data_IF_001952888563
#
_entry.id   IF_001952888563
#
_cell.length_a   1.000
_cell.length_b   1.000
_cell.length_c   1.000
_cell.angle_alpha   90.00
_cell.angle_beta   90.00
_cell.angle_gamma   90.00
#
_symmetry.space_group_name_H-M   'P 1'
#
loop_
_entity.id
_entity.type
_entity.pdbx_description
1 polymer ?
#
# COMPACT_ATOMS: atom_id res chain seq x y z
N UNK A 1 13.53 -19.04 -6.56
CA UNK A 1 13.90 -18.13 -5.31
C UNK A 1 13.84 -19.13 -4.03
N UNK A 2 14.63 -18.48 -2.94
CA UNK A 2 14.81 -18.82 -1.75
C UNK A 2 12.90 -18.61 -1.17
N UNK A 3 12.75 -19.63 -0.07
CA UNK A 3 11.44 -19.10 0.60
C UNK A 3 11.46 -18.20 1.68
N UNK A 4 12.63 -17.56 1.66
CA UNK A 4 13.12 -16.90 2.85
C UNK A 4 12.77 -15.60 1.97
N UNK A 5 13.33 -15.23 1.87
CA UNK A 5 13.69 -13.90 0.37
C UNK A 5 12.30 -13.95 0.45
N UNK A 6 11.48 -14.79 -0.51
CA UNK A 6 9.97 -14.35 -0.97
C UNK A 6 9.35 -13.87 -0.11
N UNK A 7 9.33 -14.41 1.21
CA UNK A 7 8.46 -13.99 2.74
C UNK A 7 9.01 -12.77 3.15
N UNK A 8 9.91 -12.19 3.11
CA UNK A 8 10.55 -11.23 3.18
C UNK A 8 10.00 -10.28 2.56
N UNK A 9 10.19 -10.29 1.30
CA UNK A 9 9.48 -9.27 -0.34
C UNK A 9 7.85 -9.13 0.30
N UNK A 10 7.38 -10.43 0.75
CA UNK A 10 5.86 -10.19 0.69
C UNK A 10 5.39 -9.59 2.26
N UNK A 11 6.08 -9.59 3.47
CA UNK A 11 6.01 -8.79 4.54
C UNK A 11 6.80 -7.35 3.96
N UNK A 12 7.53 -7.10 3.37
CA UNK A 12 7.72 -5.60 3.57
C UNK A 12 7.15 -4.96 2.54
N UNK A 13 6.31 -5.62 1.05
CA UNK A 13 5.16 -5.25 -0.21
C UNK A 13 3.63 -5.26 0.71
N UNK A 14 3.82 -6.00 1.82
CA UNK A 14 2.20 -5.55 2.97
C UNK A 14 2.43 -4.67 3.51
N UNK A 15 3.30 -4.39 4.36
CA UNK A 15 3.54 -3.45 4.94
C UNK A 15 3.16 -1.81 4.79
N UNK A 16 4.33 -1.78 3.08
CA UNK A 16 3.95 -0.68 2.91
C UNK A 16 2.40 -0.23 1.89
N UNK A 17 2.21 -1.55 1.92
CA UNK A 17 0.51 -1.32 1.16
C UNK A 17 -0.52 -0.87 2.22
N UNK A 18 -0.56 -1.66 3.44
CA UNK A 18 -0.90 -1.02 4.81
C UNK A 18 -0.86 0.46 4.63
N UNK A 19 0.49 0.87 4.87
CA UNK A 19 1.09 2.20 5.04
C UNK A 19 0.54 3.06 4.05
N UNK A 20 0.54 2.92 3.15
CA UNK A 20 -0.36 3.50 1.70
C UNK A 20 -1.41 3.67 2.04
N UNK A 21 -2.59 3.14 2.32
CA UNK A 21 -3.94 2.85 2.11
C UNK A 21 -3.91 3.26 3.85
N UNK A 22 -3.87 3.36 4.74
CA UNK A 22 -3.66 4.32 6.29
C UNK A 22 -3.77 5.56 5.82
N UNK A 23 -2.25 5.55 5.07
CA UNK A 23 -2.27 7.61 4.72
C UNK A 23 -3.05 8.15 3.67
N UNK A 24 -3.47 7.07 2.86
CA UNK A 24 -4.81 7.53 2.38
C UNK A 24 -5.93 7.83 2.66
N UNK A 25 -6.06 7.04 3.51
CA UNK A 25 -7.82 7.09 4.47
C UNK A 25 -7.57 8.57 5.34
N UNK A 26 -6.68 9.01 5.84
CA UNK A 26 -6.25 9.33 7.17
C UNK A 26 -6.64 10.86 6.33
N UNK A 27 -7.48 11.72 7.35
CA UNK A 27 -8.22 13.22 6.45
C UNK A 27 -9.29 13.19 5.66
N UNK A 28 -9.54 12.13 5.19
CA UNK A 28 -10.25 11.54 3.99
C UNK A 28 -11.83 11.62 4.80
N UNK A 29 -11.82 11.13 5.68
CA UNK A 29 -13.14 10.65 6.70
C UNK A 29 -13.09 11.14 8.08
N UNK A 30 -13.90 12.41 8.72
CA UNK A 30 -14.12 12.77 9.90
C UNK A 30 -14.43 11.29 10.73
N UNK A 31 -15.55 10.38 10.56
CA UNK A 31 -15.92 9.29 11.04
C UNK A 31 -14.60 8.40 11.30
N UNK A 32 -13.42 8.44 10.51
CA UNK A 32 -12.58 7.45 10.11
C UNK A 32 -11.13 7.51 11.84
N UNK A 33 -11.35 8.81 11.88
CA UNK A 33 -10.40 9.57 12.46
C UNK A 33 -10.56 9.70 14.09
N UNK A 34 -11.74 9.87 14.63
CA UNK A 34 -12.39 9.30 15.53
C UNK A 34 -11.71 8.79 16.53
N UNK A 35 -11.38 8.57 17.55
CA UNK A 35 -10.51 7.58 19.19
C UNK A 35 -11.59 7.09 19.02
N UNK A 36 -12.68 7.03 18.43
CA UNK A 36 -13.41 5.64 18.93
C UNK A 36 -13.20 4.21 18.47
N UNK A 37 -13.09 2.88 19.23
CA UNK A 37 -12.13 1.99 18.86
C UNK A 37 -12.54 1.00 17.96
N UNK A 38 -14.08 1.18 17.49
CA UNK A 38 -14.67 0.65 16.50
C UNK A 38 -14.24 1.26 15.08
N UNK A 39 -14.04 2.40 15.10
CA UNK A 39 -13.62 3.58 13.99
C UNK A 39 -12.49 3.40 13.95
N UNK A 40 -11.02 3.06 14.41
CA UNK A 40 -10.06 2.30 14.66
C UNK A 40 -9.76 1.18 13.79
N UNK A 41 -10.53 0.34 14.42
CA UNK A 41 -10.45 -0.96 13.56
C UNK A 41 -11.22 -0.98 12.14
N UNK A 42 -12.17 -0.21 12.12
CA UNK A 42 -12.80 0.13 10.70
C UNK A 42 -12.01 0.77 9.46
N UNK A 43 -11.16 1.62 10.54
CA UNK A 43 -10.15 2.48 9.82
C UNK A 43 -9.12 1.60 9.14
N UNK A 44 -7.96 0.42 10.16
CA UNK A 44 -7.24 -0.72 10.05
C UNK A 44 -7.85 -1.79 8.60
N UNK A 45 -8.85 -2.21 8.45
CA UNK A 45 -9.50 -2.94 7.65
C UNK A 45 -9.67 -2.67 6.27
N UNK A 46 -9.90 -1.32 6.33
CA UNK A 46 -10.11 -0.44 5.40
C UNK A 46 -8.77 -0.11 4.53
N UNK A 47 -7.71 0.34 5.23
CA UNK A 47 -6.29 0.42 5.16
C UNK A 47 -5.85 -1.02 4.59
N UNK A 48 -6.03 -1.90 5.01
CA UNK A 48 -5.35 -2.85 4.17
C UNK A 48 -6.14 -3.30 2.47
N UNK A 49 -7.55 -3.44 2.37
CA UNK A 49 -8.24 -3.42 1.45
C UNK A 49 -8.15 -1.84 0.48
N UNK A 50 -8.08 -1.29 0.55
CA UNK A 50 -7.34 0.04 -0.46
C UNK A 50 -5.50 0.14 -0.40
N UNK A 51 -5.34 0.03 0.82
CA UNK A 51 -3.72 -0.29 0.37
C UNK A 51 -3.24 -1.41 -0.70
N UNK A 52 -3.60 -2.10 -0.33
CA UNK A 52 -3.56 -3.28 -1.74
C UNK A 52 -3.60 -2.84 -2.91
N UNK A 53 -5.09 -2.33 -3.11
CA UNK A 53 -5.45 -1.43 -4.25
C UNK A 53 -4.66 -0.51 -5.17
N UNK A 54 -4.10 0.49 -3.96
CA UNK A 54 -3.12 1.55 -4.49
C UNK A 54 -1.52 1.07 -4.69
N UNK A 55 -1.25 -0.14 -3.77
CA UNK A 55 0.45 -1.13 -3.74
C UNK A 55 0.33 -1.36 -5.03
N UNK A 56 -0.56 -2.05 -5.77
CA UNK A 56 -0.52 -2.37 -6.97
C UNK A 56 -0.92 -1.73 -7.82
N UNK A 57 -1.54 -0.61 -8.48
CA UNK A 57 -2.12 0.39 -9.48
C UNK A 57 -0.32 1.47 -9.08
N UNK A 58 0.26 1.28 -7.85
CA UNK A 58 1.60 1.95 -7.64
C UNK A 58 2.77 1.12 -8.79
N UNK A 59 2.14 -0.12 -8.19
CA UNK A 59 3.80 -0.96 -8.35
C UNK A 59 3.75 -1.29 -10.29
N UNK A 60 2.34 -1.04 -10.44
CA UNK A 60 2.30 -0.83 -12.09
C UNK A 60 2.74 0.54 -12.44
N UNK A 61 2.65 1.39 -11.82
CA UNK A 61 3.41 2.99 -12.78
C UNK A 61 4.59 2.54 -12.56
N UNK A 62 5.38 1.85 -11.41
CA UNK A 62 6.90 1.87 -11.01
C UNK A 62 7.54 1.54 -12.21
N UNK A 63 6.89 0.00 -12.10
CA UNK A 63 7.11 -0.78 -13.55
C UNK A 63 7.38 0.07 -14.71
N UNK A 64 6.20 0.09 -15.34
CA UNK A 64 6.14 0.96 -16.60
C UNK A 64 7.20 2.27 -16.34
N UNK A 65 7.21 3.03 -15.01
CA UNK A 65 8.64 4.04 -15.13
C UNK A 65 9.59 4.03 -15.03
N UNK A 66 9.98 2.81 -14.81
CA UNK A 66 11.20 1.51 -15.12
C UNK A 66 11.53 1.42 -16.28
N UNK A 67 10.46 0.99 -17.13
CA UNK A 67 10.73 0.56 -18.43
C UNK A 67 10.89 1.78 -19.29
N UNK A 68 10.22 2.83 -18.87
CA UNK A 68 10.14 4.01 -19.67
C UNK A 68 11.68 4.72 -19.64
N UNK A 69 12.03 4.45 -18.48
CA UNK A 69 13.29 4.95 -18.47
C UNK A 69 14.74 4.07 -19.00
N UNK A 70 14.33 2.90 -18.63
CA UNK A 70 15.56 2.16 -19.57
C UNK A 70 15.05 2.66 -21.53
N UNK A 71 14.05 2.11 -21.83
CA UNK A 71 13.82 2.77 -23.29
C UNK A 71 14.18 4.28 -23.41
N UNK A 72 14.36 4.65 -22.58
CA UNK A 72 14.78 6.87 -22.71
C UNK A 72 16.19 6.24 -22.86
N UNK A 73 16.74 5.14 -22.56
CA UNK A 73 18.44 5.27 -22.54
C UNK A 73 18.77 5.73 -21.66
N UNK A 74 18.64 6.65 -20.50
CA UNK A 74 18.63 7.44 -19.29
C UNK A 74 18.83 6.28 -18.24
#
# INVERSE_FOLDING_TARGET
MDKGLLTIIIIAYSAWAIYSGYKFLTGRSPWLDQKALKNRIVKVLLSIVVGYFIGAFYLIIVIFKIVARVVRGI
#
